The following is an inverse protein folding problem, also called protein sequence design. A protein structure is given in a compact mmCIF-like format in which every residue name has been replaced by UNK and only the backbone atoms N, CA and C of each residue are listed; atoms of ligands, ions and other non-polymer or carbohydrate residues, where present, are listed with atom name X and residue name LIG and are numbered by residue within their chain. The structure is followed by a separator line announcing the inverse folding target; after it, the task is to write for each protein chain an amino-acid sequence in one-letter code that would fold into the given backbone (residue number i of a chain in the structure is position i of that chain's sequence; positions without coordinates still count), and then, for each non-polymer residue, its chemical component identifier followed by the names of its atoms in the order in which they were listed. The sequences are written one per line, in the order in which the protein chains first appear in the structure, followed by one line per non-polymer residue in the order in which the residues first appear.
data_IF_795739776931
#
_entry.id   IF_795739776931
#
_cell.length_a   1.000
_cell.length_b   1.000
_cell.length_c   1.000
_cell.angle_alpha   90.00
_cell.angle_beta   90.00
_cell.angle_gamma   90.00
#
_symmetry.space_group_name_H-M   'P 1'
#
loop_
_entity.id
_entity.type
_entity.pdbx_description
1 polymer ?
#
# COMPACT_ATOMS: atom_id res chain seq x y z
N UNK A 1 -6.52 -0.95 -10.44
CA UNK A 1 -6.44 0.11 -9.66
C UNK A 1 -6.15 1.76 -10.93
N UNK A 2 -5.42 1.68 -11.59
CA UNK A 2 -5.12 2.37 -12.16
C UNK A 2 -6.23 3.19 -13.26
N UNK A 3 -7.28 2.14 -13.63
CA UNK A 3 -8.52 2.87 -13.95
C UNK A 3 -9.48 3.18 -13.50
N UNK A 4 -9.40 3.35 -12.31
CA UNK A 4 -10.23 3.92 -11.18
C UNK A 4 -9.99 5.36 -10.79
N UNK A 5 -8.58 5.59 -11.17
CA UNK A 5 -7.91 6.76 -10.74
C UNK A 5 -8.57 8.29 -11.27
N UNK A 6 -9.41 8.08 -12.53
CA UNK A 6 -9.42 9.56 -13.17
C UNK A 6 -11.36 9.57 -12.41
N UNK A 7 -12.02 8.11 -12.08
CA UNK A 7 -12.98 8.55 -11.54
C UNK A 7 -13.34 8.42 -9.90
N UNK A 8 -12.82 7.75 -9.72
CA UNK A 8 -12.68 7.50 -7.85
C UNK A 8 -11.62 8.82 -7.00
N UNK A 9 -10.84 9.36 -7.81
CA UNK A 9 -9.54 10.13 -7.23
C UNK A 9 -9.98 12.20 -7.75
N UNK A 10 -9.51 11.72 -9.12
CA UNK A 10 -9.59 13.18 -9.61
C UNK A 10 -10.70 13.88 -9.24
N UNK A 11 -12.21 13.69 -9.24
CA UNK A 11 -13.29 14.75 -8.80
C UNK A 11 -13.37 14.97 -7.36
N UNK A 12 -12.58 14.75 -6.31
CA UNK A 12 -12.34 15.17 -4.91
C UNK A 12 -11.33 15.75 -4.71
N UNK A 13 -10.51 16.33 -5.99
CA UNK A 13 -9.13 16.83 -5.64
C UNK A 13 -8.60 16.86 -3.93
N UNK A 14 -8.40 15.60 -3.84
CA UNK A 14 -7.50 15.37 -2.67
C UNK A 14 -5.91 16.35 -2.47
N UNK A 15 -5.73 16.21 -1.51
CA UNK A 15 -4.58 16.96 -1.25
C UNK A 15 -3.44 15.70 -0.96
N UNK A 16 -3.58 14.94 -0.65
CA UNK A 16 -2.93 13.59 -0.10
C UNK A 16 -3.29 12.26 -0.71
N UNK A 17 -3.22 11.28 -1.04
CA UNK A 17 -3.46 10.19 -1.81
C UNK A 17 -2.56 8.89 -0.52
N UNK A 18 -3.35 8.74 0.28
CA UNK A 18 -3.19 6.88 0.59
C UNK A 18 -3.23 5.77 -0.30
N UNK A 19 -2.01 5.37 -0.09
CA UNK A 19 -2.21 4.38 -1.71
C UNK A 19 -1.58 3.22 -1.03
N UNK A 20 -2.54 1.71 -0.92
CA UNK A 20 -1.98 0.01 -0.87
C UNK A 20 -2.60 -0.49 -2.11
N UNK A 21 -2.31 -0.88 -2.24
CA UNK A 21 -2.72 -1.85 -3.74
C UNK A 21 -1.42 -2.74 -3.97
N UNK A 22 -1.90 -3.93 -4.49
CA UNK A 22 -0.89 -5.33 -4.98
C UNK A 22 -0.94 -6.56 -4.13
N UNK A 23 -1.87 -6.67 -2.99
CA UNK A 23 -1.98 -7.77 -2.26
C UNK A 23 -2.33 -9.07 -3.02
N UNK A 24 -3.73 -8.63 -3.63
CA UNK A 24 -4.42 -9.67 -4.78
C UNK A 24 -4.02 -10.16 -5.68
N UNK A 25 -3.00 -9.32 -6.58
CA UNK A 25 -2.11 -9.81 -7.76
C UNK A 25 -0.84 -10.50 -7.19
N UNK A 26 0.05 -9.95 -6.11
CA UNK A 26 1.38 -10.70 -5.44
C UNK A 26 0.74 -12.22 -4.94
N UNK A 27 -0.26 -12.19 -4.55
CA UNK A 27 -0.72 -13.55 -3.68
C UNK A 27 -0.90 -14.26 -5.03
N UNK A 28 -1.37 -14.09 -5.99
CA UNK A 28 -1.84 -14.89 -7.18
C UNK A 28 -0.65 -15.20 -7.82
N UNK A 29 0.76 -14.82 -7.77
CA UNK A 29 1.41 -14.82 -8.91
C UNK A 29 2.13 -14.23 -9.66
N UNK A 30 1.61 -13.08 -9.01
CA UNK A 30 2.04 -11.90 -10.56
C UNK A 30 3.75 -11.18 -10.39
N UNK A 31 4.21 -10.57 -10.83
CA UNK A 31 5.51 -10.41 -10.78
C UNK A 31 5.39 -8.95 -10.08
N UNK A 32 6.18 -9.08 -8.96
CA UNK A 32 6.29 -8.17 -8.04
C UNK A 32 6.96 -6.43 -9.03
N UNK A 33 8.02 -6.65 -10.11
CA UNK A 33 8.41 -5.67 -10.82
C UNK A 33 6.55 -4.89 -11.37
N UNK A 34 5.47 -5.37 -12.35
CA UNK A 34 4.25 -4.97 -12.63
C UNK A 34 3.83 -4.45 -11.63
N UNK A 35 3.86 -4.85 -10.59
CA UNK A 35 3.19 -4.49 -9.26
C UNK A 35 3.96 -2.35 -8.59
N UNK A 36 5.18 -2.86 -8.74
CA UNK A 36 6.15 -1.23 -9.19
C UNK A 36 5.62 -0.38 -9.95
N UNK A 37 5.28 -0.80 -10.99
CA UNK A 37 5.48 -0.22 -12.41
C UNK A 37 4.37 0.47 -12.23
N UNK A 38 2.79 0.05 -11.77
CA UNK A 38 1.65 0.79 -11.16
C UNK A 38 1.72 1.68 -10.31
N UNK A 39 2.65 1.21 -8.99
CA UNK A 39 2.55 2.14 -8.16
C UNK A 39 3.55 3.37 -8.70
N UNK A 40 4.18 3.46 -9.38
CA UNK A 40 5.38 4.42 -9.92
C UNK A 40 4.29 5.23 -10.67
N UNK A 41 3.20 4.60 -11.72
CA UNK A 41 2.37 5.58 -12.47
C UNK A 41 1.49 6.15 -11.84
N UNK A 42 0.63 5.11 -10.60
CA UNK A 42 -0.25 5.95 -9.71
C UNK A 42 0.65 7.27 -9.15
N UNK A 43 1.51 7.26 -8.66
CA UNK A 43 2.40 7.81 -8.43
C UNK A 43 2.48 9.47 -9.52
N UNK A 44 3.04 9.06 -10.32
CA UNK A 44 2.88 10.04 -11.49
C UNK A 44 1.96 10.89 -11.66
N UNK A 45 0.72 9.76 -12.14
CA UNK A 45 -0.39 10.92 -12.06
C UNK A 45 -1.31 11.87 -11.05
N UNK A 46 -0.84 10.96 -9.58
CA UNK A 46 -0.75 12.09 -8.60
C UNK A 46 -0.32 13.33 -8.39
N UNK A 47 1.20 13.07 -8.81
CA UNK A 47 1.99 14.39 -8.76
C UNK A 47 1.48 15.22 -10.18
N UNK A 48 1.29 15.17 -11.18
CA UNK A 48 0.88 15.79 -12.18
C UNK A 48 -0.43 16.22 -11.96
N UNK A 49 -1.37 15.58 -11.21
CA UNK A 49 -2.74 16.14 -10.41
C UNK A 49 -2.67 17.34 -9.10
N UNK A 50 -0.87 17.56 -9.06
CA UNK A 50 -1.30 18.08 -7.88
C UNK A 50 -1.00 17.53 -6.56
N UNK A 51 -1.67 16.06 -6.69
CA UNK A 51 -1.88 15.51 -5.07
C UNK A 51 -0.33 14.61 -4.76
N UNK A 52 -0.62 14.76 -3.16
CA UNK A 52 0.68 13.93 -2.49
C UNK A 52 0.38 12.77 -2.76
N UNK A 53 1.18 11.84 -3.30
CA UNK A 53 1.02 10.68 -3.21
C UNK A 53 1.58 9.46 -1.85
N UNK A 54 1.41 8.82 -0.77
CA UNK A 54 1.89 8.58 -0.27
C UNK A 54 1.62 6.85 0.10
N UNK A 55 2.53 6.42 -0.31
CA UNK A 55 2.47 4.58 -0.17
C UNK A 55 2.52 4.23 0.87
N UNK A 56 1.56 2.70 1.37
CA UNK A 56 1.70 2.32 2.83
C UNK A 56 2.20 0.52 2.10
N UNK A 57 2.61 0.15 2.88
CA UNK A 57 3.26 -0.98 2.67
C UNK A 57 2.09 -2.59 3.40
N UNK A 58 2.29 -3.09 2.55
CA UNK A 58 1.52 -4.35 2.36
C UNK A 58 1.55 -5.28 3.59
N UNK A 59 0.45 -5.54 4.27
CA UNK A 59 0.23 -6.38 5.60
C UNK A 59 0.94 -7.80 4.78
N UNK A 60 1.62 -8.78 6.32
CA UNK A 60 1.64 -9.91 5.63
C UNK A 60 -0.48 -10.54 5.09
N UNK A 61 -0.21 -11.99 5.10
CA UNK A 61 -1.39 -12.59 4.78
C UNK A 61 -1.63 -13.76 5.41
N UNK A 62 -3.07 -14.00 5.48
CA UNK A 62 -2.92 -15.74 5.56
C UNK A 62 -3.50 -16.55 4.47
N UNK A 63 -2.96 -17.55 4.08
CA UNK A 63 -3.29 -18.42 2.64
C UNK A 63 -4.20 -19.08 3.44
N UNK A 64 -3.88 -19.79 4.14
CA UNK A 64 -5.36 -20.95 5.09
C UNK A 64 -6.13 -20.34 5.24
N UNK A 65 -6.40 -18.96 5.66
CA UNK A 65 -7.73 -18.42 5.49
C UNK A 65 -8.45 -17.91 4.19
N UNK A 66 -7.33 -17.12 3.50
CA UNK A 66 -7.51 -16.84 2.05
C UNK A 66 -8.72 -18.21 1.46
N UNK A 67 -7.98 -19.47 1.04
CA UNK A 67 -8.07 -20.85 0.82
C UNK A 67 -9.52 -20.48 1.32
N UNK A 68 -9.79 -21.04 2.63
CA UNK A 68 -10.85 -21.26 3.09
C UNK A 68 -12.07 -20.43 2.83
N UNK A 69 -12.16 -19.33 2.65
CA UNK A 69 -13.08 -18.35 2.25
C UNK A 69 -13.47 -18.16 1.11
N UNK A 70 -12.11 -17.87 0.02
CA UNK A 70 -12.98 -17.63 -1.36
C UNK A 70 -12.34 -19.15 -2.14
N UNK A 71 -11.85 -19.98 -1.90
CA UNK A 71 -11.35 -21.06 -2.21
C UNK A 71 -10.57 -20.81 -3.22
N UNK A 72 -9.04 -19.79 -3.12
CA UNK A 72 -8.30 -19.15 -4.20
C UNK A 72 -6.65 -19.70 -3.50
N UNK A 73 -5.67 -20.32 -4.37
CA UNK A 73 -4.86 -20.72 -3.99
C UNK A 73 -4.06 -19.48 -4.05
N UNK A 74 -3.39 -19.06 -3.03
CA UNK A 74 -1.60 -18.44 -2.97
C UNK A 74 -1.02 -18.85 -3.35
N UNK A 75 0.13 -18.39 -3.69
CA UNK A 75 1.66 -18.94 -4.66
C UNK A 75 2.52 -18.70 -3.27
N UNK A 76 3.75 -19.88 -3.41
CA UNK A 76 4.45 -20.86 -2.06
C UNK A 76 5.41 -19.43 -1.69
N UNK A 77 5.95 -18.81 -2.88
CA UNK A 77 6.58 -17.44 -3.13
C UNK A 77 6.03 -15.96 -2.34
N UNK A 78 4.37 -16.34 -2.38
CA UNK A 78 3.95 -14.78 -1.77
C UNK A 78 4.91 -14.07 -0.49
N UNK A 79 5.54 -14.35 0.08
CA UNK A 79 6.21 -13.66 1.17
C UNK A 79 7.38 -12.84 0.78
N UNK A 80 8.43 -13.89 -0.56
CA UNK A 80 9.22 -12.82 -1.12
C UNK A 80 8.62 -11.85 -2.01
N UNK A 81 7.52 -11.95 -2.91
CA UNK A 81 6.91 -10.79 -3.83
C UNK A 81 6.57 -9.78 -2.90
N UNK A 82 6.15 -9.80 -1.73
CA UNK A 82 5.78 -8.96 -0.86
C UNK A 82 7.07 -8.33 -0.22
N UNK A 83 8.13 -8.92 0.10
CA UNK A 83 8.75 -7.83 0.46
C UNK A 83 9.69 -6.90 -0.55
N UNK A 84 9.76 -7.86 -1.76
CA UNK A 84 10.23 -6.95 -2.72
C UNK A 84 9.51 -5.51 -3.32
N UNK A 85 8.02 -5.54 -2.96
CA UNK A 85 7.30 -4.46 -3.59
C UNK A 85 7.67 -4.03 -1.95
N UNK A 86 7.62 -4.10 -0.87
CA UNK A 86 7.63 -3.13 0.27
C UNK A 86 9.07 -2.53 0.40
N UNK A 87 9.84 -3.58 -0.24
CA UNK A 87 11.01 -2.75 0.21
C UNK A 87 11.27 -1.55 -1.27
N UNK A 88 10.16 -1.35 -2.03
CA UNK A 88 10.09 -0.31 -2.97
C UNK A 88 9.44 0.35 -2.25
N UNK A 89 8.36 0.54 -1.76
CA UNK A 89 7.59 0.95 -0.79
C UNK A 89 8.18 1.88 -0.05
N UNK A 90 8.97 1.48 0.72
CA UNK A 90 9.89 1.84 2.02
C UNK A 90 11.11 3.16 1.42
N UNK A 91 11.54 2.82 0.30
CA UNK A 91 12.27 3.98 -0.56
C UNK A 91 11.35 5.25 -1.06
N UNK A 92 10.01 5.32 -1.05
CA UNK A 92 9.33 6.26 -0.85
C UNK A 92 8.59 7.02 0.19
N UNK A 93 8.23 8.12 -0.12
CA UNK A 93 7.12 8.45 0.73
C UNK A 93 6.35 7.71 1.07
N UNK A 94 6.21 6.86 2.47
CA UNK A 94 5.54 6.19 2.88
C UNK A 94 4.87 6.13 4.31
N UNK A 95 4.04 5.06 4.44
CA UNK A 95 3.60 4.44 5.78
C UNK A 95 4.12 3.25 6.26
N UNK A 96 4.52 2.65 6.85
CA UNK A 96 5.08 1.54 7.30
C UNK A 96 3.60 0.08 7.91
N UNK A 97 2.56 0.69 7.17
CA UNK A 97 1.38 -0.28 7.89
C UNK A 97 1.42 -1.62 8.13
N UNK A 98 2.25 -2.41 7.27
CA UNK A 98 2.81 -3.89 7.77
C UNK A 98 3.18 -3.83 9.24
N UNK A 99 3.80 -3.08 9.48
CA UNK A 99 4.51 -3.05 11.10
C UNK A 99 3.44 -2.55 11.98
N UNK A 100 2.08 -2.63 11.60
CA UNK A 100 0.92 -2.33 12.77
C UNK A 100 0.79 -3.74 13.47
N UNK A 101 1.15 -4.70 12.28
CA UNK A 101 0.78 -6.02 12.99
C UNK A 101 1.81 -7.12 13.73
N UNK A 102 1.56 -7.44 14.59
CA UNK A 102 2.17 -8.76 15.29
C UNK A 102 1.87 -10.11 14.39
N UNK A 103 2.74 -10.59 13.83
CA UNK A 103 2.62 -11.79 12.55
C UNK A 103 3.52 -12.93 13.30
N UNK A 104 3.21 -13.68 14.22
CA UNK A 104 3.87 -14.92 14.41
C UNK A 104 3.80 -15.56 13.29
N UNK A 105 5.09 -16.60 12.95
CA UNK A 105 4.97 -17.14 12.03
C UNK A 105 5.00 -16.69 10.18
N UNK A 106 4.91 -15.04 10.55
CA UNK A 106 4.78 -14.65 9.22
C UNK A 106 3.74 -14.59 8.34
N UNK A 107 2.32 -15.14 9.05
CA UNK A 107 1.46 -14.80 8.77
C UNK A 107 0.33 -14.31 9.55
N UNK A 108 -0.42 -13.31 8.99
CA UNK A 108 -1.55 -12.47 9.65
C UNK A 108 -2.27 -13.39 10.26
N UNK A 109 -2.68 -13.19 11.92
CA UNK A 109 -3.22 -13.66 12.16
C UNK A 109 -5.15 -13.33 12.14
N UNK A 110 -5.76 -14.28 12.31
CA UNK A 110 -7.40 -14.35 12.36
C UNK A 110 -8.10 -13.22 12.96
N UNK A 111 -7.73 -12.99 14.04
CA UNK A 111 -8.22 -11.37 14.82
C UNK A 111 -8.35 -10.53 13.78
N UNK A 112 -7.42 -10.26 12.95
CA UNK A 112 -6.78 -8.73 12.31
C UNK A 112 -7.81 -9.06 10.96
N UNK A 113 -7.81 -10.07 10.28
CA UNK A 113 -8.65 -10.32 9.00
C UNK A 113 -9.10 -11.43 8.91
N UNK A 114 -10.26 -12.00 9.20
CA UNK A 114 -10.90 -13.34 9.36
C UNK A 114 -10.81 -13.70 8.05
N UNK A 115 -10.85 -13.16 7.04
CA UNK A 115 -11.04 -14.12 5.63
C UNK A 115 -8.78 -14.18 5.29
N UNK A 116 -8.25 -13.54 5.99
CA UNK A 116 -6.73 -13.89 5.63
C UNK A 116 -6.27 -12.38 4.64
N UNK A 117 -7.05 -11.87 4.30
CA UNK A 117 -6.69 -10.91 3.64
C UNK A 117 -7.08 -9.06 3.77
N UNK A 118 -8.16 -9.21 3.90
CA UNK A 118 -8.99 -7.96 4.39
C UNK A 118 -9.04 -7.55 5.85
N UNK A 119 -8.33 -6.55 6.14
CA UNK A 119 -8.22 -6.19 8.22
C UNK A 119 -10.24 -6.14 8.62
N UNK A 120 -10.00 -6.71 9.55
CA UNK A 120 -11.44 -6.37 10.41
C UNK A 120 -11.24 -4.72 11.15
N UNK A 121 -12.45 -5.13 11.48
CA UNK A 121 -12.30 -3.39 12.98
C UNK A 121 -11.33 -3.42 13.59
N UNK A 122 -10.63 -4.79 13.96
CA UNK A 122 -9.41 -4.23 14.88
C UNK A 122 -8.63 -4.21 14.35
N UNK A 123 -7.99 -4.62 12.87
CA UNK A 123 -6.99 -4.70 11.95
C UNK A 123 -7.37 -3.30 11.53
N UNK A 124 -8.71 -2.43 10.83
CA UNK A 124 -8.43 -1.48 10.52
C UNK A 124 -8.17 -0.75 11.95
N UNK A 125 -8.40 -0.94 12.84
CA UNK A 125 -8.00 0.55 14.02
C UNK A 125 -6.57 0.51 14.09
N UNK A 126 -5.71 -0.88 14.13
CA UNK A 126 -4.10 -0.76 14.34
C UNK A 126 -3.39 -0.16 13.22
N UNK A 127 -3.86 -0.38 12.11
CA UNK A 127 -3.55 0.49 10.44
C UNK A 127 -3.82 2.07 10.66
N UNK A 128 -5.19 2.21 11.14
CA UNK A 128 -5.37 4.01 11.83
C UNK A 128 -4.51 4.26 12.87
N UNK A 129 -4.26 3.81 13.78
CA UNK A 129 -3.67 4.02 14.83
C UNK A 129 -2.09 4.35 13.91
N UNK A 130 -1.46 3.35 13.44
CA UNK A 130 0.08 3.71 12.79
C UNK A 130 -0.03 4.88 12.20
N UNK A 131 -0.90 5.17 11.39
CA UNK A 131 -1.17 5.90 10.18
C UNK A 131 -1.04 7.66 11.24
N UNK A 132 -2.18 7.44 11.77
CA UNK A 132 -2.16 9.13 13.00
C UNK A 132 -1.05 8.80 13.55
N UNK A 133 0.09 8.01 13.86
CA UNK A 133 0.84 8.39 15.01
C UNK A 133 2.20 9.22 13.98
N UNK A 134 1.83 8.55 13.08
CA UNK A 134 3.12 8.80 11.97
C UNK A 134 2.96 10.51 11.11
N UNK A 135 1.51 10.52 10.59
CA UNK A 135 1.06 11.37 9.68
C UNK A 135 1.39 12.56 9.84
N UNK A 136 2.13 13.67 10.69
CA UNK A 136 2.57 15.10 10.66
C UNK A 136 3.98 14.89 10.17
N UNK A 137 5.15 13.63 10.26
CA UNK A 137 6.24 13.62 9.82
C UNK A 137 5.82 13.23 8.23
N UNK A 138 5.31 12.43 8.08
CA UNK A 138 5.11 11.31 6.37
C UNK A 138 4.34 13.05 5.60
N UNK A 139 3.08 13.52 6.61
CA UNK A 139 2.45 14.75 5.74
C UNK A 139 3.64 16.04 5.16
N UNK A 140 5.15 16.03 6.16
CA UNK A 140 5.70 17.35 5.99
C UNK A 140 6.60 16.63 4.71
N UNK A 141 7.18 15.13 4.66
CA UNK A 141 8.14 14.27 3.45
C UNK A 141 7.03 14.83 2.10
N UNK A 142 5.84 14.48 2.19
CA UNK A 142 5.05 14.56 1.17
C UNK A 142 5.27 15.87 0.62
N UNK A 143 5.30 17.09 1.62
CA UNK A 143 4.89 18.61 0.94
C UNK A 143 6.15 18.74 0.15
N UNK A 144 7.39 18.43 1.00
CA UNK A 144 8.69 18.33 0.96
C UNK A 144 9.07 18.03 -0.54
N UNK A 145 8.74 16.69 -1.00
CA UNK A 145 8.72 15.68 -2.40
C UNK A 145 8.15 16.72 -3.57
N UNK A 146 6.94 17.04 -3.06
CA UNK A 146 6.36 17.80 -4.19
C UNK A 146 6.92 19.37 -4.44
N UNK A 147 7.39 19.77 -3.30
CA UNK A 147 8.23 21.43 -3.42
C UNK A 147 9.64 21.39 -4.45
N UNK A 148 10.23 20.16 -4.24
CA UNK A 148 11.85 19.91 -5.00
C UNK A 148 11.39 19.46 -6.14
N UNK A 149 10.20 18.64 -6.57
CA UNK A 149 9.82 18.19 -8.07
C UNK A 149 9.55 19.36 -8.65
N UNK A 150 8.83 20.68 -8.15
CA UNK A 150 8.57 21.81 -9.21
C UNK A 150 9.95 22.41 -9.33
N UNK A 151 10.58 22.49 -8.42
CA UNK A 151 11.84 23.47 -8.99
C UNK A 151 12.78 22.85 -9.83
N UNK A 152 12.33 21.66 -10.29
CA UNK A 152 13.32 20.92 -11.58
C UNK A 152 12.76 20.56 -12.63
N UNK A 153 11.67 21.27 -12.30
CA UNK A 153 10.86 21.64 -14.10
C UNK A 153 11.10 22.93 -14.77
N UNK A 154 11.68 23.67 -13.70
CA UNK A 154 11.83 25.29 -14.18
C UNK A 154 12.67 25.35 -14.22
N UNK A 155 14.10 24.38 -14.46
CA UNK A 155 15.56 24.91 -15.24
C UNK A 155 15.35 24.02 -16.79
#
# INVERSE_FOLDING_TARGET
TLDRFDRDVLPFHPRYLLIMTGSNSLRAGEDPQVVIDDLQEMQQRCRDAGIRPILMTLPAINPANIDHVFAEETVDDWRNRFAVVNDYIRTQVHIDTAAAFECPNGVLPTIYALDGLHPDVLGKRLMGEKVNAVWAGVKQQADDAMTRMSASDDE
#
